data_IF_127148718121
#
_entry.id   IF_127148718121
#
_cell.length_a   1.000
_cell.length_b   1.000
_cell.length_c   1.000
_cell.angle_alpha   90.00
_cell.angle_beta   90.00
_cell.angle_gamma   90.00
#
_symmetry.space_group_name_H-M   'P 1'
#
loop_
_entity.id
_entity.type
_entity.pdbx_description
1 polymer ?
#
# COMPACT_ATOMS: atom_id res chain seq x y z
N UNK A 1 102.73 -47.27 -36.73
CA UNK A 1 102.07 -47.31 -35.63
C UNK A 1 101.34 -46.41 -35.12
N UNK A 2 100.28 -46.41 -34.33
CA UNK A 2 99.18 -47.34 -34.12
C UNK A 2 97.84 -46.41 -33.79
N UNK A 3 96.56 -47.51 -33.32
CA UNK A 3 96.18 -47.46 -32.63
C UNK A 3 94.88 -46.07 -32.38
N UNK A 4 93.50 -46.39 -32.38
CA UNK A 4 92.68 -47.53 -32.00
C UNK A 4 90.79 -46.72 -31.53
N UNK A 5 90.24 -47.34 -32.13
CA UNK A 5 89.21 -47.62 -31.03
C UNK A 5 87.48 -47.02 -30.98
N UNK A 6 86.29 -47.35 -31.38
CA UNK A 6 85.45 -46.62 -30.60
C UNK A 6 83.85 -46.75 -31.60
N UNK A 7 83.49 -48.00 -31.65
CA UNK A 7 82.42 -48.62 -31.32
C UNK A 7 81.02 -47.42 -31.21
N UNK A 8 79.95 -47.72 -31.64
CA UNK A 8 79.17 -49.00 -31.75
C UNK A 8 77.68 -48.45 -31.86
N UNK A 9 76.76 -50.08 -32.39
CA UNK A 9 75.56 -49.28 -31.79
C UNK A 9 75.01 -49.50 -33.26
N UNK A 10 73.84 -50.37 -34.16
CA UNK A 10 72.65 -50.68 -34.68
C UNK A 10 71.71 -49.68 -34.35
N UNK A 11 70.74 -49.05 -35.24
CA UNK A 11 68.83 -49.78 -35.04
C UNK A 11 68.68 -50.91 -35.88
N UNK A 12 68.48 -51.88 -35.82
CA UNK A 12 66.99 -52.15 -35.66
C UNK A 12 66.24 -51.36 -36.40
N UNK A 13 65.68 -52.98 -37.25
CA UNK A 13 64.19 -53.11 -37.21
C UNK A 13 63.31 -52.40 -37.93
N UNK A 14 61.99 -53.23 -38.47
CA UNK A 14 61.77 -54.55 -38.76
C UNK A 14 60.61 -54.13 -40.00
N UNK A 15 60.29 -55.18 -40.98
CA UNK A 15 59.02 -55.72 -41.67
C UNK A 15 57.46 -54.76 -42.08
N UNK A 16 57.76 -54.24 -43.54
CA UNK A 16 56.99 -54.52 -44.20
C UNK A 16 55.51 -55.70 -43.79
N UNK A 17 54.41 -55.56 -44.25
CA UNK A 17 53.43 -56.39 -44.64
C UNK A 17 51.92 -55.41 -43.83
N UNK A 18 51.42 -55.22 -44.98
CA UNK A 18 49.65 -56.18 -44.94
C UNK A 18 48.76 -54.93 -44.62
N UNK A 19 47.44 -54.63 -45.64
CA UNK A 19 46.17 -54.11 -45.05
C UNK A 19 45.67 -52.81 -45.13
N UNK A 20 45.25 -52.80 -46.22
CA UNK A 20 43.86 -51.72 -46.69
C UNK A 20 42.87 -52.14 -45.82
N UNK A 21 42.56 -51.10 -44.35
CA UNK A 21 41.79 -51.47 -43.37
C UNK A 21 39.94 -51.08 -44.03
N UNK A 22 39.68 -52.03 -44.46
CA UNK A 22 38.51 -52.24 -44.45
C UNK A 22 37.20 -51.84 -43.20
N UNK A 23 37.09 -50.53 -43.33
CA UNK A 23 36.08 -50.03 -42.04
C UNK A 23 34.69 -50.84 -42.18
N UNK A 24 34.30 -51.74 -41.74
CA UNK A 24 32.80 -52.54 -41.45
C UNK A 24 32.55 -51.59 -40.40
N UNK A 25 31.50 -50.97 -40.90
CA UNK A 25 30.59 -50.16 -40.15
C UNK A 25 29.49 -51.00 -39.42
N UNK A 26 29.47 -51.05 -38.32
CA UNK A 26 28.94 -52.00 -37.53
C UNK A 26 27.34 -51.40 -37.81
N UNK A 27 26.07 -51.70 -38.68
CA UNK A 27 25.42 -51.12 -39.21
C UNK A 27 23.95 -50.89 -38.28
N UNK A 28 24.48 -51.43 -37.38
CA UNK A 28 23.06 -51.35 -35.63
C UNK A 28 22.67 -50.13 -35.43
N UNK A 29 23.35 -49.43 -35.91
CA UNK A 29 22.71 -47.88 -35.70
C UNK A 29 21.53 -47.24 -36.32
N UNK A 30 20.79 -47.87 -35.83
CA UNK A 30 19.26 -47.69 -36.34
C UNK A 30 19.26 -45.79 -37.04
N UNK A 31 18.81 -45.72 -38.51
CA UNK A 31 18.70 -44.50 -38.48
C UNK A 31 17.93 -43.53 -38.22
N UNK A 32 16.84 -44.28 -37.31
CA UNK A 32 15.57 -43.90 -36.15
C UNK A 32 16.13 -42.75 -35.27
N UNK A 33 17.80 -43.87 -34.82
CA UNK A 33 18.40 -43.22 -33.49
C UNK A 33 18.89 -41.99 -34.20
N UNK A 34 19.67 -41.75 -34.96
CA UNK A 34 20.35 -40.93 -35.35
C UNK A 34 19.48 -39.53 -35.80
N UNK A 35 18.28 -39.58 -36.58
CA UNK A 35 17.21 -39.24 -37.02
C UNK A 35 16.32 -38.38 -35.50
N UNK A 36 16.16 -39.19 -34.75
CA UNK A 36 15.82 -38.71 -33.76
C UNK A 36 16.83 -37.18 -32.72
N UNK A 37 18.15 -37.90 -32.78
CA UNK A 37 18.82 -37.20 -32.21
C UNK A 37 18.99 -35.43 -32.84
N UNK A 38 18.80 -35.71 -34.08
CA UNK A 38 19.31 -34.63 -35.25
C UNK A 38 17.69 -33.92 -35.06
N UNK A 39 16.29 -34.20 -35.02
CA UNK A 39 15.36 -33.57 -35.31
C UNK A 39 15.12 -33.15 -33.59
N UNK A 40 16.08 -33.23 -32.86
CA UNK A 40 15.89 -32.37 -31.54
C UNK A 40 16.66 -30.91 -32.15
N UNK A 41 17.67 -30.77 -32.54
CA UNK A 41 18.57 -29.69 -33.19
C UNK A 41 17.53 -28.93 -34.28
N UNK A 42 17.17 -28.86 -34.52
CA UNK A 42 16.43 -27.82 -35.63
C UNK A 42 14.92 -26.86 -35.36
N UNK A 43 14.35 -26.74 -34.58
CA UNK A 43 13.40 -26.46 -33.76
C UNK A 43 13.06 -25.67 -32.91
N UNK A 44 14.66 -25.25 -31.97
CA UNK A 44 14.45 -24.01 -31.00
C UNK A 44 14.20 -22.66 -31.35
N UNK A 45 14.17 -22.54 -32.45
CA UNK A 45 13.26 -21.06 -32.47
C UNK A 45 12.24 -20.56 -31.86
N UNK A 46 11.05 -21.91 -31.48
CA UNK A 46 9.83 -21.52 -30.90
C UNK A 46 10.13 -21.13 -29.47
N UNK A 47 11.24 -22.20 -29.26
CA UNK A 47 11.54 -22.53 -27.53
C UNK A 47 11.88 -21.00 -27.17
N UNK A 48 12.89 -20.64 -27.52
CA UNK A 48 13.68 -19.02 -27.01
C UNK A 48 12.60 -17.60 -27.69
N UNK A 49 11.40 -18.29 -28.30
CA UNK A 49 10.07 -17.02 -28.49
C UNK A 49 9.33 -16.85 -26.36
N UNK A 50 9.59 -18.13 -26.61
CA UNK A 50 8.77 -18.18 -25.30
C UNK A 50 9.18 -18.26 -24.03
N UNK A 51 10.53 -18.19 -24.20
CA UNK A 51 11.22 -17.77 -23.07
C UNK A 51 11.54 -16.30 -23.11
N UNK A 52 11.50 -15.41 -23.88
CA UNK A 52 11.18 -14.10 -23.95
C UNK A 52 10.32 -13.62 -23.89
N UNK A 53 9.08 -14.03 -24.19
CA UNK A 53 7.63 -13.76 -23.82
C UNK A 53 7.33 -13.86 -21.86
N UNK A 54 8.09 -15.01 -21.72
CA UNK A 54 7.89 -15.32 -20.18
C UNK A 54 8.57 -14.20 -19.04
N UNK A 55 9.91 -13.98 -19.78
CA UNK A 55 10.74 -12.86 -19.12
C UNK A 55 10.06 -11.74 -19.26
N UNK A 56 9.78 -11.17 -20.66
CA UNK A 56 8.64 -10.18 -20.25
C UNK A 56 7.89 -9.41 -19.68
N UNK A 57 6.77 -10.69 -19.71
CA UNK A 57 5.53 -11.11 -18.73
C UNK A 57 5.88 -11.01 -17.32
N UNK A 58 6.95 -11.65 -16.95
CA UNK A 58 7.52 -11.51 -15.43
C UNK A 58 8.16 -10.28 -14.56
N UNK A 59 8.58 -9.42 -16.51
CA UNK A 59 9.55 -8.01 -15.98
C UNK A 59 7.96 -6.76 -15.82
N UNK A 60 6.85 -7.01 -16.13
CA UNK A 60 5.60 -6.20 -16.66
C UNK A 60 4.99 -6.54 -15.25
N UNK A 61 4.61 -7.68 -14.87
CA UNK A 61 4.11 -7.60 -13.30
C UNK A 61 4.63 -7.60 -12.41
N UNK A 62 6.13 -7.44 -12.82
CA UNK A 62 6.78 -6.93 -11.16
C UNK A 62 6.72 -5.12 -11.94
N UNK A 63 6.54 -4.38 -12.51
CA UNK A 63 6.44 -2.87 -12.74
C UNK A 63 5.06 -2.75 -12.14
N UNK A 64 3.42 -3.47 -12.71
CA UNK A 64 2.52 -2.86 -11.94
C UNK A 64 2.36 -3.21 -10.98
N UNK A 65 3.27 -4.04 -10.26
CA UNK A 65 3.60 -4.01 -8.64
C UNK A 65 4.15 -2.87 -7.60
N UNK A 66 5.15 -2.49 -8.58
CA UNK A 66 5.84 -1.33 -7.88
C UNK A 66 5.26 0.06 -8.14
N UNK A 67 4.34 0.37 -9.46
CA UNK A 67 3.21 1.27 -9.54
C UNK A 67 2.00 1.28 -8.68
N UNK A 68 1.66 0.06 -8.01
CA UNK A 68 0.50 -0.09 -7.39
C UNK A 68 0.95 0.37 -6.25
N UNK A 69 1.59 0.52 -5.63
CA UNK A 69 2.55 0.44 -4.50
C UNK A 69 3.31 2.51 -4.10
N UNK A 70 3.59 2.66 -4.94
CA UNK A 70 3.81 4.03 -5.18
C UNK A 70 2.39 5.16 -5.31
N UNK A 71 1.47 4.44 -5.84
CA UNK A 71 -0.02 5.06 -6.21
C UNK A 71 -0.65 5.40 -4.34
N UNK A 72 -0.52 3.79 -4.08
CA UNK A 72 -0.93 3.81 -2.70
C UNK A 72 -0.24 5.12 -1.24
N UNK A 73 1.12 5.26 -1.67
CA UNK A 73 2.06 5.49 -0.89
C UNK A 73 1.47 6.90 -1.37
N UNK A 74 1.30 7.45 -2.27
CA UNK A 74 0.95 8.87 -2.49
C UNK A 74 -0.62 9.12 -1.65
N UNK A 75 -1.52 8.32 -2.09
CA UNK A 75 -2.99 8.36 -1.20
C UNK A 75 -2.31 8.09 0.37
N UNK A 76 -1.80 7.58 0.71
CA UNK A 76 -1.45 7.72 2.52
C UNK A 76 -0.71 8.88 3.43
N UNK A 77 -0.08 9.40 1.92
CA UNK A 77 0.68 10.53 2.02
C UNK A 77 -0.61 11.94 2.32
N UNK A 78 -1.28 11.93 1.44
CA UNK A 78 -1.90 12.95 1.01
C UNK A 78 -3.03 12.90 2.07
N UNK A 79 -3.38 11.81 2.50
CA UNK A 79 -4.71 11.18 3.73
C UNK A 79 -3.55 12.15 4.99
N UNK A 80 -2.62 11.21 5.06
CA UNK A 80 -1.77 11.90 6.66
C UNK A 80 -1.84 13.03 6.60
N UNK A 81 -1.24 14.32 5.94
CA UNK A 81 -0.99 15.50 5.74
C UNK A 81 -2.47 16.22 5.90
N UNK A 82 -3.11 15.97 5.51
CA UNK A 82 -4.60 16.90 5.91
C UNK A 82 -5.62 15.96 7.00
N UNK A 83 -4.68 14.86 7.60
CA UNK A 83 -5.58 14.62 8.93
C UNK A 83 -4.79 15.62 10.01
N UNK A 84 -3.87 15.82 10.13
CA UNK A 84 -3.25 16.80 11.23
C UNK A 84 -3.77 17.88 11.33
N UNK A 85 -4.49 18.54 10.68
CA UNK A 85 -5.37 19.72 10.64
C UNK A 85 -6.79 19.61 10.64
N UNK A 86 -7.25 18.34 10.62
CA UNK A 86 -8.80 17.96 10.76
C UNK A 86 -8.74 17.65 11.92
N UNK A 87 -7.80 16.64 12.77
CA UNK A 87 -7.48 16.48 14.18
C UNK A 87 -7.94 17.92 15.21
N UNK A 88 -7.17 18.96 14.63
CA UNK A 88 -6.85 20.03 15.10
C UNK A 88 -8.33 20.54 15.22
N UNK A 89 -9.02 20.56 14.07
CA UNK A 89 -9.98 21.51 14.39
C UNK A 89 -11.12 20.30 15.21
N UNK A 90 -11.19 19.59 15.30
CA UNK A 90 -12.02 18.43 16.04
C UNK A 90 -11.89 18.92 17.65
N UNK A 91 -10.17 18.60 18.24
CA UNK A 91 -10.00 18.76 19.63
C UNK A 91 -10.14 20.31 19.93
N UNK A 92 -10.26 21.18 18.84
CA UNK A 92 -10.28 22.58 19.28
C UNK A 92 -12.01 22.34 19.65
N UNK A 93 -12.54 21.86 18.92
CA UNK A 93 -14.30 21.87 19.38
C UNK A 93 -14.53 21.43 20.77
N UNK A 94 -14.01 20.45 20.55
CA UNK A 94 -14.01 19.49 22.07
C UNK A 94 -13.73 20.66 23.27
N UNK A 95 -12.48 21.06 22.92
CA UNK A 95 -12.16 21.76 24.19
C UNK A 95 -12.71 22.76 23.87
N UNK A 96 -13.48 23.51 23.06
CA UNK A 96 -14.38 24.91 23.41
C UNK A 96 -15.68 24.09 24.52
N UNK A 97 -16.27 22.79 24.18
CA UNK A 97 -17.24 22.35 24.73
C UNK A 97 -16.90 22.26 26.37
N UNK A 98 -15.73 21.41 26.83
CA UNK A 98 -15.12 21.29 28.13
C UNK A 98 -14.45 22.46 28.70
N UNK A 99 -14.33 23.41 28.20
CA UNK A 99 -14.43 24.71 28.89
C UNK A 99 -15.67 25.45 29.30
N UNK A 100 -16.52 25.34 28.11
CA UNK A 100 -18.35 26.01 28.31
C UNK A 100 -18.45 25.10 29.54
N UNK A 101 -18.45 23.76 29.40
CA UNK A 101 -18.89 22.38 30.64
C UNK A 101 -18.04 23.08 32.03
N UNK A 102 -16.43 23.30 32.36
CA UNK A 102 -15.77 23.70 33.52
C UNK A 102 -16.25 25.06 33.85
N UNK A 103 -16.43 26.39 32.81
CA UNK A 103 -16.17 27.89 32.83
C UNK A 103 -18.02 28.29 33.88
N UNK A 104 -18.93 27.86 33.09
CA UNK A 104 -20.22 27.87 33.44
C UNK A 104 -20.76 26.86 35.24
N UNK A 105 -20.51 27.79 35.82
CA UNK A 105 -21.13 27.91 36.91
C UNK A 105 -22.72 28.29 37.15
N UNK A 106 -23.08 28.45 35.99
CA UNK A 106 -24.58 27.97 35.19
C UNK A 106 -24.56 26.63 34.36
N UNK A 107 -25.53 25.72 35.22
CA UNK A 107 -25.71 24.95 34.12
C UNK A 107 -25.66 24.89 32.58
N UNK A 108 -24.44 24.62 32.27
CA UNK A 108 -23.90 23.98 31.06
C UNK A 108 -25.38 23.70 30.01
N UNK A 109 -25.89 22.65 30.88
CA UNK A 109 -27.36 22.49 30.03
C UNK A 109 -28.49 23.00 30.12
N UNK A 110 -28.95 23.73 30.23
CA UNK A 110 -29.83 24.85 29.96
C UNK A 110 -29.83 25.31 28.97
N UNK A 111 -28.41 26.13 28.39
CA UNK A 111 -28.33 26.54 26.66
C UNK A 111 -28.73 25.26 26.14
N UNK A 112 -28.32 24.22 25.78
CA UNK A 112 -28.73 23.18 25.20
C UNK A 112 -30.39 22.28 25.47
N UNK A 113 -30.84 22.46 25.93
CA UNK A 113 -32.20 22.47 26.10
C UNK A 113 -32.76 21.95 25.00
N UNK A 114 -32.86 23.46 23.89
CA UNK A 114 -33.56 23.18 22.41
C UNK A 114 -32.75 22.28 21.76
N UNK A 115 -31.68 21.62 22.00
CA UNK A 115 -30.98 21.05 21.23
C UNK A 115 -31.05 19.24 21.84
N UNK A 116 -32.11 18.96 22.46
CA UNK A 116 -31.82 17.54 23.37
C UNK A 116 -32.17 16.94 21.90
N UNK A 117 -33.25 17.17 21.46
CA UNK A 117 -33.78 15.95 19.97
C UNK A 117 -32.51 15.61 18.99
N UNK A 118 -31.28 16.32 18.94
CA UNK A 118 -30.40 16.12 18.34
C UNK A 118 -30.19 17.41 17.57
N UNK A 119 -29.65 18.20 17.19
CA UNK A 119 -28.85 19.84 16.98
C UNK A 119 -27.59 20.00 16.61
N UNK A 120 -27.29 21.00 16.09
CA UNK A 120 -25.61 21.50 15.93
C UNK A 120 -25.81 22.85 16.90
N UNK A 121 -24.66 23.06 17.31
CA UNK A 121 -24.47 23.73 18.07
C UNK A 121 -23.46 25.54 17.74
N UNK A 122 -23.95 26.07 18.31
CA UNK A 122 -23.75 27.87 18.17
C UNK A 122 -22.81 27.84 19.12
N UNK A 123 -21.48 27.81 19.19
CA UNK A 123 -20.59 28.28 20.01
C UNK A 123 -20.11 29.33 19.90
N UNK A 124 -20.07 30.18 18.70
CA UNK A 124 -19.89 31.58 18.31
C UNK A 124 -20.18 32.79 19.30
N UNK A 125 -21.47 32.42 19.99
CA UNK A 125 -22.46 33.50 20.80
C UNK A 125 -22.21 33.07 22.19
N UNK A 126 -22.83 33.86 22.84
CA UNK A 126 -22.65 33.76 24.53
C UNK A 126 -23.92 34.42 24.83
N UNK A 127 -24.68 33.46 25.34
CA UNK A 127 -24.88 31.68 25.86
C UNK A 127 -24.41 31.73 24.11
N UNK A 128 -24.39 29.85 24.56
CA UNK A 128 -24.13 29.11 23.07
C UNK A 128 -25.85 28.83 22.94
N UNK A 129 -25.71 28.72 21.99
CA UNK A 129 -27.68 28.50 21.11
C UNK A 129 -27.31 27.14 20.39
N UNK A 130 -28.90 26.32 20.08
CA UNK A 130 -29.10 25.47 19.94
C UNK A 130 -29.08 25.89 18.12
N UNK A 131 -28.88 25.46 16.52
CA UNK A 131 -28.59 25.70 16.04
C UNK A 131 -29.21 24.42 14.66
N UNK A 132 -30.74 24.63 13.94
CA UNK A 132 -30.99 24.12 13.82
C UNK A 132 -31.85 22.78 14.42
N UNK A 133 -33.13 23.17 15.48
CA UNK A 133 -33.60 22.40 15.51
C UNK A 133 -34.38 21.82 14.57
N UNK A 134 -35.13 20.79 14.04
CA UNK A 134 -35.92 20.15 12.73
C UNK A 134 -36.45 21.71 12.26
N UNK A 135 -36.40 21.68 11.22
CA UNK A 135 -36.45 20.70 9.95
C UNK A 135 -35.16 20.47 8.84
N UNK A 136 -34.27 21.61 8.87
CA UNK A 136 -33.16 21.46 8.38
C UNK A 136 -31.94 20.90 9.49
N UNK A 137 -31.38 19.74 9.52
CA UNK A 137 -29.91 19.15 9.93
C UNK A 137 -29.13 19.55 9.52
N UNK A 138 -28.90 20.66 9.01
CA UNK A 138 -27.41 21.06 8.20
C UNK A 138 -26.38 21.14 9.70
N UNK A 139 -25.36 20.83 8.89
CA UNK A 139 -24.31 21.05 10.02
C UNK A 139 -24.19 22.72 9.78
N UNK A 140 -23.78 22.93 11.22
CA UNK A 140 -23.43 24.56 11.31
C UNK A 140 -22.05 24.23 11.85
N UNK A 141 -20.94 25.26 10.70
CA UNK A 141 -19.52 24.94 10.47
C UNK A 141 -18.72 25.90 11.39
N UNK A 142 -18.16 26.06 12.55
CA UNK A 142 -17.33 27.34 12.83
C UNK A 142 -16.27 27.39 12.19
N UNK A 143 -15.48 28.27 11.68
CA UNK A 143 -14.33 28.52 11.52
C UNK A 143 -13.05 28.70 12.24
N UNK A 144 -11.77 28.80 12.21
CA UNK A 144 -10.67 28.08 12.81
C UNK A 144 -9.95 29.34 12.89
N UNK A 145 -10.37 29.89 11.41
CA UNK A 145 -8.72 30.80 10.89
C UNK A 145 -8.24 30.25 10.07
N UNK A 146 -8.21 30.48 8.59
CA UNK A 146 -7.66 30.07 7.83
C UNK A 146 -8.51 29.53 6.59
N UNK A 147 -8.76 29.45 5.28
CA UNK A 147 -9.44 28.88 4.48
C UNK A 147 -9.33 27.17 4.38
N UNK A 148 -10.49 26.52 4.95
CA UNK A 148 -10.98 25.36 4.81
C UNK A 148 -10.53 24.80 6.22
N UNK A 149 -10.10 25.32 7.59
CA UNK A 149 -10.37 24.80 8.70
C UNK A 149 -11.81 24.85 9.44
N UNK A 150 -11.99 23.77 9.52
CA UNK A 150 -13.97 24.39 10.25
C UNK A 150 -14.22 23.12 10.84
N UNK A 151 -14.99 23.48 12.40
CA UNK A 151 -15.42 22.10 12.84
C UNK A 151 -17.26 22.25 13.18
N UNK A 152 -18.00 21.33 13.58
CA UNK A 152 -19.70 21.34 13.74
C UNK A 152 -19.41 20.75 15.12
N UNK A 153 -20.01 21.25 15.62
CA UNK A 153 -20.46 19.83 16.78
C UNK A 153 -21.63 19.88 17.04
N UNK A 154 -22.25 18.66 17.05
CA UNK A 154 -23.90 18.04 17.32
C UNK A 154 -23.85 17.99 18.98
N UNK A 155 -24.80 17.90 19.42
CA UNK A 155 -25.34 17.88 20.75
C UNK A 155 -26.91 16.64 20.82
N UNK A 156 -26.52 15.86 21.60
CA UNK A 156 -27.53 14.45 21.31
C UNK A 156 -27.66 14.61 23.33
N UNK A 157 -29.17 14.39 23.93
CA UNK A 157 -28.95 13.90 25.18
C UNK A 157 -30.06 12.56 24.85
N UNK A 158 -29.61 11.78 26.03
CA UNK A 158 -30.05 10.11 25.94
C UNK A 158 -30.54 10.49 27.54
N UNK A 159 -32.15 10.47 27.65
CA UNK A 159 -32.93 10.74 28.45
C UNK A 159 -32.82 9.01 29.52
N UNK A 160 -32.79 8.25 28.60
CA UNK A 160 -32.83 6.69 29.62
C UNK A 160 -31.50 5.89 30.06
N UNK A 161 -30.27 7.15 29.74
CA UNK A 161 -29.71 6.94 30.43
C UNK A 161 -28.76 8.12 30.98
N UNK A 162 -29.40 9.29 31.04
CA UNK A 162 -28.61 10.65 31.72
C UNK A 162 -27.53 11.19 31.40
N UNK A 163 -27.12 10.90 30.03
CA UNK A 163 -25.91 11.20 29.37
C UNK A 163 -26.28 12.22 28.39
N UNK A 164 -25.34 13.19 28.46
CA UNK A 164 -25.48 13.97 27.35
C UNK A 164 -24.12 13.95 26.66
N UNK A 165 -24.30 13.61 25.07
CA UNK A 165 -23.09 13.36 24.05
C UNK A 165 -23.21 14.45 23.33
N UNK A 166 -21.70 14.68 22.37
CA UNK A 166 -21.27 15.72 22.08
C UNK A 166 -20.31 14.77 20.32
N UNK A 167 -20.69 15.21 19.50
CA UNK A 167 -20.17 14.48 18.59
C UNK A 167 -19.56 16.03 17.60
N UNK A 168 -18.18 15.97 17.37
CA UNK A 168 -17.33 16.77 17.21
C UNK A 168 -16.66 16.26 15.99
N UNK A 169 -16.99 16.86 14.94
CA UNK A 169 -16.54 16.45 13.48
C UNK A 169 -15.67 17.72 12.90
N UNK A 170 -14.35 17.52 12.72
CA UNK A 170 -13.41 18.55 12.05
C UNK A 170 -13.55 18.48 10.88
N UNK A 171 -13.03 19.26 9.72
CA UNK A 171 -13.04 19.47 8.58
C UNK A 171 -11.66 20.61 7.80
N UNK A 172 -10.91 19.41 7.24
CA UNK A 172 -9.56 20.67 6.79
C UNK A 172 -9.43 19.51 4.81
N UNK A 173 -10.38 20.92 4.31
CA UNK A 173 -10.11 20.40 2.43
C UNK A 173 -11.28 19.30 2.62
N UNK A 174 -10.73 17.71 2.12
CA UNK A 174 -11.34 16.41 1.74
C UNK A 174 -11.23 15.94 3.07
N UNK A 175 -10.09 15.86 4.11
CA UNK A 175 -10.01 15.32 5.09
C UNK A 175 -10.90 15.44 6.41
N UNK A 176 -11.78 14.58 7.39
CA UNK A 176 -12.70 14.54 7.82
C UNK A 176 -12.36 13.62 9.34
N UNK A 177 -12.33 14.40 10.42
CA UNK A 177 -12.61 13.85 11.63
C UNK A 177 -13.41 13.90 12.83
N UNK A 178 -13.61 12.98 13.45
CA UNK A 178 -14.51 13.03 14.29
C UNK A 178 -14.45 12.22 15.73
N UNK A 179 -14.81 13.15 16.91
CA UNK A 179 -14.62 12.76 18.43
C UNK A 179 -15.90 12.79 18.74
N UNK A 180 -16.45 11.79 19.68
CA UNK A 180 -17.64 12.36 20.02
C UNK A 180 -16.95 12.27 21.96
N UNK A 181 -17.62 12.78 22.69
CA UNK A 181 -17.80 13.05 23.84
C UNK A 181 -18.70 13.04 24.95
N UNK A 182 -19.25 11.77 25.96
CA UNK A 182 -20.30 11.57 26.69
C UNK A 182 -19.72 11.66 27.78
N UNK A 183 -20.89 12.77 28.83
CA UNK A 183 -20.93 12.87 30.10
C UNK A 183 -21.91 12.19 30.52
N UNK A 184 -21.81 11.99 31.82
CA UNK A 184 -23.10 11.79 32.59
C UNK A 184 -23.20 12.77 33.53
N UNK A 185 -24.83 13.25 33.76
CA UNK A 185 -25.24 14.37 34.58
C UNK A 185 -25.43 13.71 35.98
N UNK A 186 -24.91 13.98 36.74
CA UNK A 186 -24.46 13.53 38.55
C UNK A 186 -26.35 14.50 38.88
N UNK A 187 -27.27 14.31 39.13
CA UNK A 187 -28.59 15.06 39.96
C UNK A 187 -28.27 15.09 41.31
#
# INVERSE_FOLDING_TARGET
MPEGRGGGGKPKAKESWGGQVIYKFNSNVSLDKIIFMTRSAGNNEGSALLITILILASMLTVAFGVNELVVRGLQISRTSSLSGPAYLATESGAEKILWLARKSGVDPYAAFTDCRSGGYLRLDVSPPVCYGSAPYDAPYWHNLGGNNLTYSVKYTYNEATNKDNFVIVGRYGEARRSISVSYERSD
#
